data_IF_117859590242
#
_entry.id   IF_117859590242
#
_cell.length_a   1.000
_cell.length_b   1.000
_cell.length_c   1.000
_cell.angle_alpha   90.00
_cell.angle_beta   90.00
_cell.angle_gamma   90.00
#
_symmetry.space_group_name_H-M   'P 1'
#
loop_
_entity.id
_entity.type
_entity.pdbx_description
1 polymer ?
#
# COMPACT_ATOMS: atom_id res chain seq x y z
N UNK A 1 -0.02 0.64 -22.91
CA UNK A 1 -0.11 0.61 -21.54
C UNK A 1 0.59 0.10 -20.30
N UNK A 2 1.13 -0.76 -21.10
CA UNK A 2 2.72 -1.35 -20.04
C UNK A 2 3.91 -0.92 -19.42
N UNK A 3 3.97 0.47 -20.25
CA UNK A 3 5.73 0.89 -20.01
C UNK A 3 5.35 1.94 -18.84
N UNK A 4 3.78 2.63 -18.59
CA UNK A 4 3.87 3.30 -17.26
C UNK A 4 3.36 3.04 -16.02
N UNK A 5 3.05 1.79 -15.94
CA UNK A 5 2.79 0.86 -15.16
C UNK A 5 4.36 0.29 -14.30
N UNK A 6 5.38 0.15 -15.22
CA UNK A 6 6.83 -0.26 -14.66
C UNK A 6 7.32 0.77 -14.11
N UNK A 7 7.81 2.36 -15.04
CA UNK A 7 8.18 3.17 -14.00
C UNK A 7 7.42 3.27 -12.85
N UNK A 8 6.22 3.54 -12.41
CA UNK A 8 5.83 3.85 -11.70
C UNK A 8 5.96 2.77 -10.44
N UNK A 9 5.96 1.31 -10.82
CA UNK A 9 6.31 1.13 -9.48
C UNK A 9 8.28 0.13 -9.50
N UNK A 10 8.88 1.05 -9.80
CA UNK A 10 10.50 1.15 -9.88
C UNK A 10 10.14 2.53 -8.41
N UNK A 11 9.37 3.85 -9.26
CA UNK A 11 9.19 4.85 -8.14
C UNK A 11 9.18 4.06 -6.62
N UNK A 12 7.95 3.88 -6.78
CA UNK A 12 7.43 2.91 -5.68
C UNK A 12 8.12 2.45 -4.62
N UNK A 13 8.35 1.79 -5.32
CA UNK A 13 9.65 0.36 -4.43
C UNK A 13 10.68 1.67 -3.97
N UNK A 14 11.76 2.65 -5.07
CA UNK A 14 12.54 3.20 -4.18
C UNK A 14 11.96 3.65 -2.81
N UNK A 15 10.74 4.48 -3.27
CA UNK A 15 9.59 5.52 -2.02
C UNK A 15 9.74 4.42 -0.54
N UNK A 16 8.98 2.97 -0.60
CA UNK A 16 8.98 2.04 0.18
C UNK A 16 10.31 1.62 1.06
N UNK A 17 11.92 1.64 -0.24
CA UNK A 17 13.02 1.30 0.86
C UNK A 17 13.59 2.44 1.24
N UNK A 18 13.14 3.86 0.92
CA UNK A 18 13.83 4.69 2.24
C UNK A 18 13.06 4.87 3.72
N UNK A 19 11.97 4.20 3.93
CA UNK A 19 11.41 4.05 4.81
C UNK A 19 11.78 2.37 5.29
N UNK A 20 12.62 1.60 4.68
CA UNK A 20 12.56 0.34 5.13
C UNK A 20 13.62 -0.54 4.00
N UNK A 21 14.84 -0.47 4.49
CA UNK A 21 15.89 -0.66 3.59
C UNK A 21 15.98 -2.08 3.37
N UNK A 22 15.14 -2.87 3.87
CA UNK A 22 15.12 -4.45 4.02
C UNK A 22 14.19 -5.20 2.82
N UNK A 23 13.57 -3.92 2.41
CA UNK A 23 12.55 -4.61 1.27
C UNK A 23 13.30 -4.65 -0.47
N UNK A 24 13.27 -6.33 -0.31
CA UNK A 24 13.39 -6.80 -1.14
C UNK A 24 12.78 -6.60 -2.81
N UNK A 25 11.20 -6.84 -2.96
CA UNK A 25 10.48 -6.15 -3.77
C UNK A 25 9.24 -6.24 -3.43
N UNK A 26 8.52 -5.81 -4.13
CA UNK A 26 6.46 -5.84 -4.16
C UNK A 26 6.08 -6.97 -5.08
N UNK A 27 5.90 -7.24 -3.48
CA UNK A 27 4.82 -8.96 -4.84
C UNK A 27 3.23 -8.86 -5.02
N UNK A 28 2.78 -7.80 -5.08
CA UNK A 28 1.66 -7.12 -5.67
C UNK A 28 1.16 -5.92 -5.19
N UNK A 29 0.66 -5.46 -6.34
CA UNK A 29 -0.06 -3.99 -5.97
C UNK A 29 -1.37 -3.67 -6.59
N UNK A 30 -2.40 -2.93 -5.48
CA UNK A 30 -3.43 -2.65 -6.37
C UNK A 30 -4.01 -1.41 -6.10
N UNK A 31 -4.50 -0.86 -6.90
CA UNK A 31 -5.11 0.46 -6.98
C UNK A 31 -5.77 1.14 -5.92
N UNK A 32 -7.18 1.82 -5.99
CA UNK A 32 -7.25 2.32 -5.06
C UNK A 32 -8.16 1.79 -3.48
N UNK A 33 -7.80 1.37 -2.56
CA UNK A 33 -8.27 1.18 -1.02
C UNK A 33 -8.68 1.85 0.24
N UNK A 34 -9.65 1.42 0.63
CA UNK A 34 -9.64 2.53 2.31
C UNK A 34 -9.68 1.59 3.02
N UNK A 35 -8.63 1.97 3.93
CA UNK A 35 -8.76 1.37 5.50
C UNK A 35 -9.69 1.73 6.51
N UNK A 36 -10.56 0.60 7.21
CA UNK A 36 -11.57 0.44 8.17
C UNK A 36 -10.84 0.24 9.28
N UNK A 37 -11.72 1.07 10.04
CA UNK A 37 -10.91 -0.22 12.06
C UNK A 37 -12.35 -0.33 12.72
N UNK A 38 -12.31 -1.76 13.15
CA UNK A 38 -13.57 -1.68 14.04
C UNK A 38 -13.04 -1.39 14.84
N UNK A 39 -14.63 -0.84 15.86
CA UNK A 39 -14.48 -0.35 16.93
C UNK A 39 -15.32 -1.15 18.13
N UNK A 40 -14.74 -1.69 19.14
CA UNK A 40 -15.14 -2.98 20.03
C UNK A 40 -16.42 -2.52 20.71
N UNK A 41 -16.00 -0.80 21.37
CA UNK A 41 -16.71 -0.32 22.32
C UNK A 41 -18.20 -0.04 21.50
N UNK A 42 -18.69 0.51 20.22
CA UNK A 42 -19.70 0.79 19.73
C UNK A 42 -20.13 -0.53 18.90
N UNK A 43 -19.22 -1.65 18.53
CA UNK A 43 -19.43 -2.73 17.56
C UNK A 43 -19.64 -2.44 16.30
N UNK A 44 -19.17 -1.74 15.81
CA UNK A 44 -19.52 -1.03 14.21
C UNK A 44 -17.68 -0.24 13.67
N UNK A 45 -17.81 -0.59 12.42
CA UNK A 45 -16.66 -0.77 11.41
C UNK A 45 -16.63 1.07 11.59
N UNK A 46 -15.67 1.70 11.87
CA UNK A 46 -15.16 2.93 11.51
C UNK A 46 -13.92 3.06 10.12
N UNK A 47 -14.78 3.77 9.30
CA UNK A 47 -13.85 4.47 8.03
C UNK A 47 -12.68 5.50 8.62
N UNK A 48 -11.26 5.13 8.22
CA UNK A 48 -10.08 5.73 8.52
C UNK A 48 -9.91 7.21 7.22
N UNK A 49 -9.20 8.14 7.40
CA UNK A 49 -8.64 8.61 6.84
C UNK A 49 -7.64 8.34 5.32
N UNK A 50 -7.36 6.63 6.02
CA UNK A 50 -6.57 6.38 5.01
C UNK A 50 -6.74 5.65 4.00
N UNK A 51 -6.63 6.81 2.49
CA UNK A 51 -6.90 5.61 1.46
C UNK A 51 -5.80 5.78 0.43
N UNK A 52 -5.36 4.77 -0.76
CA UNK A 52 -4.40 4.96 -1.71
C UNK A 52 -4.20 3.94 -2.42
N UNK A 53 -3.13 3.81 -2.73
CA UNK A 53 -2.54 2.37 -2.98
C UNK A 53 -2.13 1.27 -2.11
N UNK A 54 -2.25 0.46 -2.44
CA UNK A 54 -1.75 -0.89 -1.48
C UNK A 54 -0.40 -1.62 -1.94
N UNK A 55 0.17 -1.99 -1.40
CA UNK A 55 1.38 -2.57 -1.49
C UNK A 55 1.76 -3.74 -0.80
N UNK A 56 1.69 -5.21 -1.83
CA UNK A 56 2.54 -6.30 -0.28
C UNK A 56 4.03 -6.09 -1.15
N UNK A 57 4.76 -6.07 0.14
CA UNK A 57 5.95 -6.63 0.25
C UNK A 57 6.28 -7.34 0.35
N UNK A 58 7.63 -7.61 -0.01
CA UNK A 58 8.90 -9.26 0.64
C UNK A 58 9.65 -8.41 1.56
N UNK A 59 10.42 -8.34 2.60
CA UNK A 59 11.74 -8.41 3.20
C UNK A 59 12.58 -8.97 3.24
#
# INVERSE_FOLDING_TARGET
MEAAGRAGQEMSLAALRRHDPFITGIADVTGQVALYSFSPKDNEWEKTDIEGTLFVYKR
#
